data_IF_078680661836
#
_entry.id   IF_078680661836
#
_cell.length_a   1.000
_cell.length_b   1.000
_cell.length_c   1.000
_cell.angle_alpha   90.00
_cell.angle_beta   90.00
_cell.angle_gamma   90.00
#
_symmetry.space_group_name_H-M   'P 1'
#
loop_
_entity.id
_entity.type
_entity.pdbx_description
1 polymer ?
#
# COMPACT_ATOMS: atom_id res chain seq x y z
N UNK A 1 14.83 14.39 8.77
CA UNK A 1 15.01 13.66 8.33
C UNK A 1 16.03 12.66 8.87
N UNK A 2 15.51 11.15 8.72
CA UNK A 2 16.92 10.14 9.38
C UNK A 2 16.23 9.16 8.32
N UNK A 3 16.82 8.02 9.19
CA UNK A 3 16.95 6.47 7.88
C UNK A 3 16.92 5.39 9.15
N UNK A 4 15.91 4.32 8.80
CA UNK A 4 15.91 3.32 9.47
C UNK A 4 16.57 1.97 8.72
N UNK A 5 17.98 2.18 9.27
CA UNK A 5 18.41 1.07 8.76
C UNK A 5 18.59 -0.47 9.10
N UNK A 6 18.68 -1.19 8.15
CA UNK A 6 18.49 -2.32 8.57
C UNK A 6 19.73 -3.19 8.26
N UNK A 7 20.61 -3.64 9.47
CA UNK A 7 22.17 -4.16 9.09
C UNK A 7 22.01 -5.53 8.18
N UNK A 8 21.15 -6.05 8.14
CA UNK A 8 21.11 -7.45 7.90
C UNK A 8 20.66 -7.51 6.50
N UNK A 9 19.35 -6.36 5.71
CA UNK A 9 19.21 -6.26 4.81
C UNK A 9 18.77 -4.68 4.47
N UNK A 10 19.91 -4.03 4.04
CA UNK A 10 20.42 -3.12 3.33
C UNK A 10 19.51 -2.44 2.21
N UNK A 11 18.73 -3.47 1.79
CA UNK A 11 17.63 -3.16 0.48
C UNK A 11 16.20 -2.61 1.00
N UNK A 12 16.17 -3.45 2.09
CA UNK A 12 15.08 -2.65 3.10
C UNK A 12 15.09 -1.90 3.91
N UNK A 13 15.99 -1.05 4.06
CA UNK A 13 16.90 0.58 4.50
C UNK A 13 15.70 1.52 4.23
N UNK A 14 15.24 2.01 4.48
CA UNK A 14 14.10 3.25 4.35
C UNK A 14 14.54 4.53 4.94
N UNK A 15 13.78 5.35 4.24
CA UNK A 15 14.30 6.67 5.26
C UNK A 15 12.99 7.23 5.83
N UNK A 16 13.34 8.12 6.91
CA UNK A 16 11.81 8.54 7.93
C UNK A 16 12.02 9.84 7.54
N UNK A 17 10.97 10.18 7.00
CA UNK A 17 10.69 11.89 6.77
C UNK A 17 9.18 11.74 7.79
N UNK A 18 9.55 12.87 9.32
CA UNK A 18 8.45 13.35 9.79
C UNK A 18 8.32 14.88 10.02
N UNK A 19 6.70 14.98 10.12
CA UNK A 19 6.92 16.54 10.09
C UNK A 19 7.28 17.31 11.34
N UNK A 20 8.07 18.20 11.71
CA UNK A 20 8.48 19.62 12.70
C UNK A 20 6.71 19.93 12.91
N UNK A 21 6.73 20.39 14.21
CA UNK A 21 6.10 21.65 14.76
C UNK A 21 7.06 22.47 15.74
N UNK A 22 7.13 23.46 15.21
CA UNK A 22 8.00 24.47 16.32
C UNK A 22 6.68 25.45 16.74
N UNK A 23 7.02 25.73 18.19
CA UNK A 23 6.28 26.86 18.99
C UNK A 23 7.02 27.34 19.71
N UNK A 24 7.36 28.87 19.54
CA UNK A 24 8.34 29.17 20.11
C UNK A 24 9.80 28.62 20.12
N UNK A 25 9.92 28.31 21.69
CA UNK A 25 11.72 27.54 21.56
C UNK A 25 11.20 26.57 21.76
N UNK A 26 10.05 25.30 21.37
CA UNK A 26 9.82 24.07 21.26
C UNK A 26 9.48 23.39 20.39
N UNK A 27 10.69 22.40 19.61
CA UNK A 27 10.19 21.49 19.00
C UNK A 27 9.82 19.47 18.74
N UNK A 28 8.90 19.51 18.37
CA UNK A 28 8.04 18.08 18.60
C UNK A 28 8.17 17.91 17.46
N UNK A 29 8.09 16.58 17.25
CA UNK A 29 8.15 15.69 16.13
C UNK A 29 6.81 14.54 16.02
N UNK A 30 5.77 14.40 15.60
CA UNK A 30 5.18 13.11 15.83
C UNK A 30 5.77 12.12 14.54
N UNK A 31 5.32 11.10 15.15
CA UNK A 31 5.32 9.73 14.13
C UNK A 31 4.07 9.58 13.87
N UNK A 32 4.02 10.09 12.37
CA UNK A 32 2.98 9.76 11.47
C UNK A 32 3.17 8.69 10.55
N UNK A 33 2.20 7.76 9.54
CA UNK A 33 2.19 6.96 9.46
C UNK A 33 2.48 7.60 7.97
N UNK A 34 1.93 8.55 7.65
CA UNK A 34 1.71 9.61 6.61
C UNK A 34 1.12 11.16 7.15
N UNK A 35 1.79 12.00 6.10
CA UNK A 35 1.51 13.39 6.37
C UNK A 35 1.52 14.06 4.71
N UNK A 36 0.95 15.34 4.99
CA UNK A 36 1.13 16.39 3.65
C UNK A 36 1.08 17.83 3.83
N UNK A 37 2.51 17.47 3.04
CA UNK A 37 3.37 18.78 3.12
C UNK A 37 2.19 20.00 2.62
N UNK A 38 2.06 20.97 3.06
CA UNK A 38 1.81 22.20 2.32
C UNK A 38 3.27 23.01 1.97
N UNK A 39 2.96 22.91 0.64
CA UNK A 39 3.98 24.00 0.29
C UNK A 39 4.29 25.39 0.12
N UNK A 40 2.78 25.60 0.51
CA UNK A 40 2.46 27.37 -0.25
C UNK A 40 3.16 28.08 1.60
N UNK A 41 3.37 27.40 2.53
CA UNK A 41 2.85 27.89 3.70
C UNK A 41 3.64 27.46 4.91
N UNK A 42 5.14 26.57 4.35
CA UNK A 42 5.93 26.32 5.71
C UNK A 42 5.54 25.37 6.16
N UNK A 43 4.22 24.30 5.98
CA UNK A 43 3.42 23.65 6.88
C UNK A 43 3.00 22.14 6.47
N UNK A 44 2.48 21.20 7.52
CA UNK A 44 2.06 20.33 6.99
C UNK A 44 0.44 19.63 7.68
N UNK A 45 -0.17 18.49 6.98
CA UNK A 45 -1.56 18.18 7.71
C UNK A 45 -1.22 16.99 8.12
N UNK A 46 -2.13 16.60 8.93
CA UNK A 46 -2.36 15.35 9.16
C UNK A 46 -2.97 14.69 8.16
N UNK A 47 -2.80 13.43 7.25
CA UNK A 47 -3.37 12.64 5.99
C UNK A 47 -4.84 12.38 5.95
N UNK A 48 -5.52 12.53 5.39
CA UNK A 48 -7.17 12.42 5.50
C UNK A 48 -7.38 11.17 6.05
N UNK A 49 -8.91 10.57 6.25
CA UNK A 49 -9.44 9.47 6.58
C UNK A 49 -8.98 8.70 5.15
N UNK A 50 -8.67 7.38 5.32
CA UNK A 50 -9.18 6.39 4.62
C UNK A 50 -9.59 5.38 4.50
N UNK A 51 -10.77 4.79 3.64
CA UNK A 51 -11.47 3.92 3.71
C UNK A 51 -10.51 2.65 3.45
N UNK A 52 -10.97 1.19 4.34
CA UNK A 52 -10.45 0.26 3.99
C UNK A 52 -10.91 -1.01 2.86
N UNK A 53 -10.29 -1.23 2.10
CA UNK A 53 -10.84 -2.56 1.48
C UNK A 53 -10.22 -3.36 1.94
N UNK A 54 -10.86 -4.60 2.17
CA UNK A 54 -10.17 -5.87 2.41
C UNK A 54 -9.84 -6.41 2.23
N UNK A 55 -8.72 -7.34 1.52
CA UNK A 55 -7.97 -8.28 0.40
C UNK A 55 -8.73 -9.50 0.49
N UNK A 56 -9.42 -10.51 1.80
CA UNK A 56 -10.38 -11.47 2.21
C UNK A 56 -11.30 -11.26 1.44
N UNK A 57 -11.88 -10.47 0.85
CA UNK A 57 -13.47 -9.75 0.61
C UNK A 57 -13.55 -9.40 -1.13
N UNK A 58 -11.83 -9.35 -1.14
CA UNK A 58 -11.94 -8.97 -2.87
C UNK A 58 -11.88 -10.52 -3.47
N UNK A 59 -12.13 -10.30 -5.24
CA UNK A 59 -12.37 -11.28 -5.96
C UNK A 59 -11.32 -11.96 -6.10
N UNK A 60 -11.25 -13.16 -6.02
CA UNK A 60 -9.43 -13.79 -6.60
C UNK A 60 -9.45 -14.22 -8.36
N UNK A 61 -8.27 -14.75 -8.70
CA UNK A 61 -8.39 -15.14 -9.97
C UNK A 61 -7.02 -16.44 -9.91
N UNK A 62 -7.14 -17.29 -10.92
CA UNK A 62 -6.10 -18.11 -10.63
C UNK A 62 -5.78 -19.25 -9.17
N UNK A 63 -4.67 -18.91 -8.53
CA UNK A 63 -4.73 -19.73 -7.64
C UNK A 63 -4.58 -18.80 -6.29
N UNK A 64 -4.88 -17.87 -6.06
CA UNK A 64 -4.90 -16.72 -4.96
C UNK A 64 -6.10 -16.96 -4.69
N UNK A 65 -5.85 -17.05 -2.94
CA UNK A 65 -6.86 -17.48 -2.04
C UNK A 65 -6.50 -16.84 -0.41
N UNK A 66 -7.23 -16.79 0.28
CA UNK A 66 -7.46 -16.08 1.92
C UNK A 66 -5.86 -17.53 2.55
N UNK A 67 -5.26 -16.23 3.05
CA UNK A 67 -3.90 -17.14 4.02
C UNK A 67 -4.14 -16.49 5.37
N UNK A 68 -3.58 -16.98 6.13
CA UNK A 68 -3.60 -17.05 7.93
C UNK A 68 -3.03 -15.35 8.42
N UNK A 69 -3.00 -14.57 8.57
CA UNK A 69 -1.91 -13.66 9.16
C UNK A 69 -2.29 -12.97 10.18
N UNK A 70 -1.58 -13.34 11.36
CA UNK A 70 -1.87 -12.44 13.00
C UNK A 70 -1.59 -11.32 12.59
N UNK A 71 -1.01 -11.17 12.23
CA UNK A 71 -0.52 -9.08 12.17
C UNK A 71 -1.34 -8.45 11.51
N UNK A 72 -2.12 -9.28 10.56
CA UNK A 72 -3.22 -8.21 9.53
C UNK A 72 -4.01 -8.09 10.23
N UNK A 73 -5.22 -7.10 9.18
CA UNK A 73 -6.60 -7.20 9.62
C UNK A 73 -7.33 -8.62 9.38
N UNK A 74 -8.33 -8.46 10.21
CA UNK A 74 -9.44 -9.74 10.06
C UNK A 74 -7.95 -10.68 10.13
N UNK A 75 -6.67 -10.82 10.45
CA UNK A 75 -5.97 -12.27 10.66
C UNK A 75 -5.92 -12.50 9.14
N UNK A 76 -6.46 -12.16 8.18
CA UNK A 76 -6.13 -12.97 6.77
C UNK A 76 -5.58 -11.91 5.72
N UNK A 77 -5.04 -12.53 4.66
CA UNK A 77 -4.35 -11.89 3.80
C UNK A 77 -4.76 -12.50 2.48
N UNK A 78 -4.49 -12.05 1.05
CA UNK A 78 -4.54 -12.72 0.13
C UNK A 78 -3.46 -12.82 -0.30
N UNK A 79 -3.02 -14.19 -0.64
CA UNK A 79 -1.68 -14.69 -0.73
C UNK A 79 -2.13 -15.58 -2.09
N UNK A 80 -1.02 -16.45 -2.68
CA UNK A 80 -0.62 -16.71 -3.99
C UNK A 80 -0.62 -15.92 -4.94
N UNK A 81 -0.71 -14.51 -5.09
CA UNK A 81 0.01 -13.83 -6.03
C UNK A 81 1.00 -13.89 -6.82
N UNK A 82 0.41 -14.14 -8.09
CA UNK A 82 1.70 -14.41 -9.33
C UNK A 82 1.53 -16.19 -9.09
N UNK A 83 2.55 -15.88 -9.17
CA UNK A 83 3.42 -17.53 -9.65
C UNK A 83 3.17 -18.06 -10.58
N UNK A 84 3.39 -19.51 -11.10
CA UNK A 84 3.07 -20.33 -11.75
C UNK A 84 1.64 -20.42 -12.51
N UNK A 85 0.64 -20.16 -11.60
CA UNK A 85 -0.81 -20.23 -11.81
C UNK A 85 -1.53 -18.83 -11.78
N UNK A 86 -0.70 -18.03 -12.04
CA UNK A 86 -1.43 -16.49 -12.60
C UNK A 86 -2.05 -16.20 -11.08
N UNK A 87 -2.06 -15.82 -9.95
CA UNK A 87 -2.92 -15.68 -9.43
C UNK A 87 -3.24 -14.02 -8.92
N UNK A 88 -4.24 -13.72 -8.92
CA UNK A 88 -4.28 -12.45 -8.28
C UNK A 88 -5.92 -11.76 -7.39
N UNK A 89 -5.80 -10.26 -7.18
CA UNK A 89 -6.47 -9.86 -6.47
C UNK A 89 -7.44 -9.10 -7.20
N UNK A 90 -8.48 -8.44 -7.14
CA UNK A 90 -9.29 -7.55 -7.73
C UNK A 90 -10.27 -6.94 -6.23
N UNK A 91 -9.86 -5.35 -6.30
CA UNK A 91 -11.14 -5.19 -5.30
C UNK A 91 -11.79 -4.22 -6.38
N UNK A 92 -13.03 -4.32 -6.03
CA UNK A 92 -14.15 -3.53 -6.55
C UNK A 92 -14.86 -2.49 -5.86
N UNK A 93 -16.19 -1.91 -6.64
CA UNK A 93 -16.40 -0.99 -5.87
C UNK A 93 -15.84 0.52 -5.27
N UNK A 94 -14.27 0.94 -5.38
CA UNK A 94 -13.65 1.69 -4.75
C UNK A 94 -14.29 2.82 -5.26
N UNK A 95 -14.26 3.91 -4.04
CA UNK A 95 -14.79 5.27 -4.09
C UNK A 95 -13.90 6.08 -3.86
N UNK A 96 -14.17 7.23 -5.13
CA UNK A 96 -13.73 8.54 -4.89
C UNK A 96 -14.61 9.44 -5.01
N UNK A 97 -13.94 10.48 -4.12
CA UNK A 97 -15.31 11.15 -4.38
C UNK A 97 -15.32 13.00 -5.24
N UNK A 98 -13.88 12.65 -6.08
CA UNK A 98 -13.27 13.84 -6.95
C UNK A 98 -12.46 12.38 -8.28
N UNK A 99 -12.91 12.94 -9.41
CA UNK A 99 -12.40 12.69 -10.39
C UNK A 99 -10.77 13.33 -10.24
N UNK A 100 -9.62 12.43 -10.51
CA UNK A 100 -8.30 13.41 -10.59
C UNK A 100 -7.25 11.99 -9.86
N UNK A 101 -6.42 12.61 -9.43
CA UNK A 101 -4.82 11.65 -8.97
C UNK A 101 -5.41 11.94 -7.32
N UNK A 102 -5.20 10.48 -6.82
CA UNK A 102 -4.83 10.22 -5.36
C UNK A 102 -3.56 8.95 -4.95
N UNK A 103 -2.90 8.89 -3.77
CA UNK A 103 -2.21 8.19 -3.27
C UNK A 103 -2.57 7.43 -2.71
N UNK A 104 -3.23 6.30 -2.91
CA UNK A 104 -3.23 4.80 -2.64
C UNK A 104 -2.14 4.44 -1.47
N UNK A 105 -2.62 3.09 -0.58
CA UNK A 105 -1.37 2.79 0.36
C UNK A 105 -2.13 1.05 -0.35
N UNK A 106 -0.95 0.44 -0.49
CA UNK A 106 -1.54 -1.28 -0.26
C UNK A 106 -0.44 -2.23 0.97
N UNK A 107 -1.06 -2.48 1.72
CA UNK A 107 -1.24 -2.99 3.06
C UNK A 107 -0.83 -4.46 2.45
N UNK A 108 0.95 -4.95 3.50
CA UNK A 108 1.22 -6.38 2.45
C UNK A 108 2.05 -6.85 3.91
N UNK A 109 2.05 -8.85 3.14
CA UNK A 109 3.16 -9.17 3.73
C UNK A 109 3.92 -9.56 2.87
N UNK A 110 5.78 -9.34 3.26
CA UNK A 110 6.39 -10.07 2.16
C UNK A 110 7.14 -10.68 3.41
N UNK A 111 7.28 -11.94 3.38
CA UNK A 111 8.29 -12.67 4.66
C UNK A 111 9.69 -13.25 3.90
N UNK A 112 9.50 -13.37 2.58
CA UNK A 112 11.11 -12.83 1.99
C UNK A 112 11.91 -12.04 2.99
N UNK A 113 13.80 -12.10 2.24
CA UNK A 113 14.55 -11.12 2.65
C UNK A 113 14.88 -10.24 1.33
N UNK A 114 13.91 -10.19 0.19
CA UNK A 114 14.33 -9.65 -1.01
C UNK A 114 12.68 -8.92 -1.02
N UNK A 115 13.00 -7.91 -2.14
CA UNK A 115 11.61 -7.12 -2.49
C UNK A 115 10.45 -8.24 -3.30
N UNK A 116 9.66 -8.30 -3.23
CA UNK A 116 8.66 -8.50 -3.82
C UNK A 116 7.98 -7.90 -5.47
N UNK A 117 7.73 -8.11 -6.17
CA UNK A 117 6.95 -7.02 -7.33
C UNK A 117 5.61 -7.51 -7.63
N UNK A 118 4.70 -6.64 -7.86
CA UNK A 118 3.37 -7.38 -8.57
C UNK A 118 2.94 -5.77 -9.75
N UNK A 119 2.02 -6.60 -10.51
CA UNK A 119 1.38 -5.60 -11.45
C UNK A 119 0.25 -4.85 -10.99
N UNK A 120 0.26 -3.44 -10.38
CA UNK A 120 -0.99 -3.04 -9.89
C UNK A 120 -1.82 -2.04 -11.31
N UNK A 121 -3.36 -2.77 -11.83
CA UNK A 121 -3.87 -1.86 -12.37
C UNK A 121 -4.53 -1.30 -12.03
N UNK A 122 -5.26 -0.12 -12.71
CA UNK A 122 -6.19 0.70 -12.25
C UNK A 122 -7.27 1.03 -13.77
N UNK A 123 -8.40 0.86 -12.97
CA UNK A 123 -9.57 0.95 -13.64
C UNK A 123 -9.59 0.07 -15.59
N UNK A 124 -8.60 -0.71 -15.32
CA UNK A 124 -8.29 -1.82 -16.59
C UNK A 124 -7.11 -1.01 -17.27
N UNK A 125 -6.22 -0.03 -17.14
CA UNK A 125 -5.17 0.45 -17.40
C UNK A 125 -4.23 -0.54 -17.77
N UNK A 126 -2.75 -0.18 -18.62
CA UNK A 126 -1.57 -1.16 -18.55
C UNK A 126 -0.98 -1.31 -17.24
N UNK A 127 -1.10 -0.99 -16.13
CA UNK A 127 -1.04 -1.40 -14.60
C UNK A 127 0.67 -0.90 -15.21
N UNK A 128 0.84 -0.73 -13.07
CA UNK A 128 2.79 -0.25 -13.09
C UNK A 128 2.86 -1.30 -11.79
N UNK A 129 4.19 -1.57 -12.36
CA UNK A 129 4.91 -2.83 -11.35
C UNK A 129 5.33 -1.99 -9.79
N UNK A 130 4.77 -2.31 -9.00
CA UNK A 130 5.27 -1.87 -7.44
C UNK A 130 6.11 -2.53 -6.97
N UNK A 131 6.55 -2.08 -6.01
CA UNK A 131 7.85 -2.91 -5.14
C UNK A 131 7.40 -3.09 -3.88
N UNK A 132 7.32 -4.43 -3.61
CA UNK A 132 6.98 -4.82 -1.65
C UNK A 132 8.26 -5.08 -1.34
N UNK A 133 8.88 -3.91 -0.40
CA UNK A 133 10.08 -4.37 0.73
C UNK A 133 9.43 -5.31 1.60
N UNK A 134 10.54 -6.61 1.94
CA UNK A 134 10.51 -6.88 3.22
C UNK A 134 9.72 -6.80 4.68
N UNK A 135 9.01 -7.27 4.73
CA UNK A 135 7.64 -7.32 6.35
C UNK A 135 7.14 -8.46 6.56
N UNK A 136 7.96 -8.48 7.60
CA UNK A 136 7.34 -10.03 8.40
C UNK A 136 6.85 -9.39 9.64
N UNK A 137 5.97 -10.68 10.09
CA UNK A 137 5.27 -9.80 11.27
C UNK A 137 3.62 -9.10 10.82
N UNK A 138 4.56 -7.88 10.90
CA UNK A 138 3.62 -6.33 10.89
C UNK A 138 3.64 -6.18 9.35
N UNK A 139 2.37 -5.54 8.46
CA UNK A 139 2.06 -5.46 7.41
C UNK A 139 2.87 -4.04 6.88
N UNK A 140 3.62 -4.31 6.15
CA UNK A 140 4.18 -3.43 5.69
C UNK A 140 3.27 -2.36 4.14
N UNK A 141 3.70 -1.10 3.99
CA UNK A 141 2.74 -0.47 3.09
C UNK A 141 3.94 0.15 2.15
N UNK A 142 2.94 -0.28 0.69
CA UNK A 142 3.64 0.60 0.11
C UNK A 142 2.45 1.82 -1.07
N UNK A 143 3.20 2.65 -1.64
CA UNK A 143 1.97 3.84 -1.89
C UNK A 143 2.22 3.65 -3.92
N UNK A 144 1.25 4.10 -3.99
CA UNK A 144 0.77 4.15 -5.87
C UNK A 144 0.13 5.35 -5.66
N UNK A 145 0.81 6.18 -6.74
CA UNK A 145 -0.17 7.57 -6.94
C UNK A 145 -1.14 7.34 -8.48
N UNK A 146 -2.28 7.82 -8.62
CA UNK A 146 -3.55 6.29 -9.06
C UNK A 146 -4.43 7.61 -9.65
N UNK A 147 -5.20 7.67 -11.00
CA UNK A 147 -6.62 8.43 -11.30
C UNK A 147 -7.86 7.26 -10.94
N UNK A 148 -7.88 7.88 -10.21
CA UNK A 148 -9.53 7.50 -9.95
C UNK A 148 -11.03 8.44 -10.45
N UNK A 149 -11.97 7.71 -10.57
CA UNK A 149 -13.16 8.62 -11.22
C UNK A 149 -14.11 8.28 -10.17
N UNK A 150 -14.42 9.50 -9.91
CA UNK A 150 -15.77 9.78 -9.32
C UNK A 150 -16.89 9.05 -8.99
N UNK A 151 -17.20 8.51 -7.69
CA UNK A 151 -18.09 7.28 -7.73
C UNK A 151 -17.45 5.88 -7.11
N UNK A 152 -17.83 5.07 -7.65
CA UNK A 152 -17.66 3.27 -7.00
C UNK A 152 -17.26 2.70 -7.74
N UNK A 153 -17.21 3.06 -9.00
CA UNK A 153 -17.29 2.35 -10.17
C UNK A 153 -15.56 1.92 -10.31
N UNK A 154 -14.98 2.35 -9.46
CA UNK A 154 -13.15 2.08 -9.73
C UNK A 154 -13.04 0.84 -8.89
N UNK A 155 -11.73 -0.52 -9.55
CA UNK A 155 -11.11 -1.58 -9.55
C UNK A 155 -9.88 -1.09 -9.73
N UNK A 156 -8.84 -1.97 -9.02
CA UNK A 156 -7.51 -2.11 -8.78
C UNK A 156 -7.56 -3.70 -8.56
N UNK A 157 -6.97 -4.14 -9.82
CA UNK A 157 -6.11 -5.49 -9.79
C UNK A 157 -4.93 -5.37 -9.36
N UNK A 158 -4.50 -6.35 -8.51
CA UNK A 158 -2.82 -6.38 -8.51
C UNK A 158 -2.63 -7.92 -8.69
N UNK A 159 -1.65 -7.95 -9.07
CA UNK A 159 -1.19 -9.62 -9.87
C UNK A 159 -0.02 -9.62 -9.89
N UNK A 160 0.97 -10.81 -10.37
CA UNK A 160 2.51 -10.80 -10.38
C UNK A 160 2.91 -10.77 -11.92
N UNK A 161 4.10 -10.52 -11.71
CA UNK A 161 5.15 -10.36 -12.78
C UNK A 161 5.29 -11.46 -13.03
N UNK A 162 5.14 -12.06 -14.25
CA UNK A 162 5.27 -13.26 -15.53
C UNK A 162 5.48 -14.43 -14.10
N UNK A 163 5.96 -15.67 -13.96
CA UNK A 163 5.91 -16.39 -13.13
C UNK A 163 6.40 -16.07 -11.68
N UNK A 164 7.04 -15.13 -11.23
CA UNK A 164 7.10 -14.62 -9.86
C UNK A 164 6.43 -14.01 -9.02
N UNK A 165 6.45 -14.75 -7.82
CA UNK A 165 5.37 -15.03 -6.46
C UNK A 165 5.93 -13.35 -5.95
N UNK A 166 4.18 -12.56 -6.03
CA UNK A 166 4.22 -11.28 -5.69
C UNK A 166 3.99 -11.14 -3.89
N UNK A 167 3.80 -10.44 -3.36
CA UNK A 167 3.20 -10.29 -1.80
C UNK A 167 2.16 -10.63 -1.55
N UNK A 168 1.71 -11.52 -0.27
CA UNK A 168 0.45 -11.68 0.13
C UNK A 168 -0.50 -10.07 0.62
N UNK A 169 -1.07 -9.04 -0.05
CA UNK A 169 -2.05 -8.04 0.12
C UNK A 169 -2.96 -8.62 1.60
N UNK A 170 -2.76 -7.75 2.25
CA UNK A 170 -3.73 -7.72 3.52
C UNK A 170 -5.37 -6.76 3.14
N UNK A 171 -4.72 -5.39 2.43
CA UNK A 171 -5.70 -4.55 2.45
C UNK A 171 -5.49 -3.23 1.39
N UNK A 172 -6.21 -2.84 0.72
CA UNK A 172 -6.11 -1.34 -0.02
C UNK A 172 -6.27 -0.59 0.90
N UNK A 173 -5.72 0.96 1.22
CA UNK A 173 -6.34 2.56 1.65
C UNK A 173 -6.64 3.08 0.89
N UNK A 174 -7.71 3.68 0.41
CA UNK A 174 -7.98 4.52 -0.44
C UNK A 174 -8.33 6.01 0.64
N UNK A 175 -7.77 6.98 0.34
CA UNK A 175 -7.95 8.44 1.02
C UNK A 175 -9.27 8.84 1.01
N UNK A 176 -10.38 9.65 1.58
CA UNK A 176 -11.48 10.07 1.35
C UNK A 176 -10.96 11.50 1.69
N UNK A 177 -11.90 11.93 -0.12
CA UNK A 177 -11.64 12.74 -0.22
C UNK A 177 -12.34 14.04 -0.38
#
# INVERSE_FOLDING_TARGET
>A
MGDRWLKDNLMASTYVWLPLSISGTSVSMKNFVSWVPTTNFASWQAPPAETSYEAEKATYDGKARNVDCSGCSNKLTAGYIGGPDKGSVSFSGIRSDIDGMTTIRIKYINADSSPRYANVRVNGDNGRKVAFLPARGDPGSSTLHVALKKGSENTIVIEGLGTAWGPDIDRLMVPVQ
#
